data_IF_500805690027
#
_entry.id   IF_500805690027
#
_cell.length_a   1.000
_cell.length_b   1.000
_cell.length_c   1.000
_cell.angle_alpha   90.00
_cell.angle_beta   90.00
_cell.angle_gamma   90.00
#
_symmetry.space_group_name_H-M   'P 1'
#
loop_
_entity.id
_entity.type
_entity.pdbx_description
1 polymer ?
#
# COMPACT_ATOMS: atom_id res chain seq x y z
N UNK A 1 3.66 29.22 -4.28
CA UNK A 1 4.70 28.12 -3.99
C UNK A 1 4.56 26.47 -4.30
N UNK A 2 5.22 26.05 -4.89
CA UNK A 2 5.50 24.56 -4.96
C UNK A 2 5.90 23.66 -4.24
N UNK A 3 4.78 22.45 -4.26
CA UNK A 3 5.17 21.68 -3.13
C UNK A 3 6.18 20.24 -3.75
N UNK A 4 7.23 20.56 -2.91
CA UNK A 4 8.43 19.36 -3.27
C UNK A 4 8.13 18.01 -2.78
N UNK A 5 7.90 17.69 -4.24
CA UNK A 5 7.78 15.71 -3.86
C UNK A 5 9.46 15.25 -4.13
N UNK A 6 8.70 14.08 -3.35
CA UNK A 6 10.56 13.54 -3.68
C UNK A 6 10.92 13.28 -4.51
N UNK A 7 12.16 13.18 -5.06
CA UNK A 7 12.93 12.87 -6.29
C UNK A 7 12.81 11.30 -7.17
N UNK A 8 12.61 10.60 -6.16
CA UNK A 8 12.37 8.68 -6.78
C UNK A 8 11.73 8.58 -7.98
N UNK A 9 10.78 9.49 -7.73
CA UNK A 9 9.84 9.26 -8.97
C UNK A 9 10.37 9.84 -10.53
N UNK A 10 11.06 11.19 -10.06
CA UNK A 10 11.68 11.91 -10.95
C UNK A 10 12.47 11.07 -11.86
N UNK A 11 13.58 9.95 -11.48
CA UNK A 11 14.02 8.54 -12.25
C UNK A 11 13.20 8.11 -13.29
N UNK A 12 12.11 7.66 -12.89
CA UNK A 12 11.62 6.91 -13.33
C UNK A 12 10.69 7.50 -14.73
N UNK A 13 10.91 8.82 -14.77
CA UNK A 13 10.49 9.68 -16.15
C UNK A 13 11.36 10.30 -16.28
N UNK A 14 12.67 10.07 -16.35
CA UNK A 14 13.94 10.98 -16.78
C UNK A 14 14.15 10.87 -18.05
N UNK A 15 13.91 9.51 -19.07
CA UNK A 15 14.02 9.28 -20.30
C UNK A 15 12.73 10.03 -20.98
N UNK A 16 11.58 10.13 -21.01
CA UNK A 16 10.65 10.97 -21.54
C UNK A 16 10.85 12.03 -21.36
N UNK A 17 11.41 12.90 -20.97
CA UNK A 17 11.88 14.09 -20.15
C UNK A 17 13.00 14.58 -21.13
N UNK A 18 13.73 13.47 -20.94
CA UNK A 18 15.15 13.93 -21.96
C UNK A 18 15.21 13.71 -23.59
N UNK A 19 14.04 12.79 -24.08
CA UNK A 19 14.07 12.09 -25.35
C UNK A 19 13.15 13.36 -25.79
N UNK A 20 12.11 13.70 -25.52
CA UNK A 20 11.51 14.30 -25.86
C UNK A 20 10.71 15.70 -25.42
N UNK A 21 11.05 16.85 -26.42
CA UNK A 21 10.53 17.98 -25.87
C UNK A 21 8.94 18.26 -25.83
N UNK A 22 7.88 18.14 -26.91
CA UNK A 22 6.78 19.00 -26.53
C UNK A 22 6.22 17.97 -25.28
N UNK A 23 5.31 18.83 -24.58
CA UNK A 23 4.84 18.47 -22.85
C UNK A 23 3.87 17.35 -23.51
N UNK A 24 2.62 17.44 -24.31
CA UNK A 24 1.79 16.43 -24.51
C UNK A 24 2.96 14.79 -25.45
N UNK A 25 3.62 15.08 -25.49
CA UNK A 25 4.27 13.43 -25.83
C UNK A 25 4.97 13.14 -24.43
N UNK A 26 5.58 14.21 -24.03
CA UNK A 26 6.29 13.78 -22.73
C UNK A 26 5.29 13.50 -21.72
N UNK A 27 4.12 14.18 -21.49
CA UNK A 27 3.11 13.23 -21.03
C UNK A 27 2.68 11.91 -21.28
N UNK A 28 2.71 11.60 -22.13
CA UNK A 28 2.03 10.48 -23.04
C UNK A 28 3.14 9.33 -22.63
N UNK A 29 4.05 9.61 -23.05
CA UNK A 29 5.45 8.56 -22.96
C UNK A 29 5.74 8.37 -21.69
N UNK A 30 5.71 9.56 -20.28
CA UNK A 30 5.73 9.28 -19.49
C UNK A 30 4.46 8.19 -18.51
N UNK A 31 3.34 8.51 -19.17
CA UNK A 31 1.89 8.14 -18.71
C UNK A 31 2.16 6.38 -19.49
N UNK A 32 3.14 6.02 -20.10
CA UNK A 32 3.62 4.50 -21.28
C UNK A 32 4.44 4.12 -20.29
N UNK A 33 5.65 4.76 -19.97
CA UNK A 33 6.65 4.01 -19.13
C UNK A 33 5.66 3.33 -17.30
N UNK A 34 4.96 4.25 -16.74
CA UNK A 34 3.79 4.39 -15.92
C UNK A 34 3.35 2.84 -16.13
N UNK A 35 2.87 2.73 -17.33
CA UNK A 35 1.72 1.34 -17.94
C UNK A 35 2.93 0.43 -18.05
N UNK A 36 3.46 0.62 -18.63
CA UNK A 36 4.87 -0.65 -18.28
C UNK A 36 5.50 -1.43 -16.95
N UNK A 37 5.28 -0.38 -16.21
CA UNK A 37 5.96 -0.55 -14.81
C UNK A 37 4.66 -1.35 -14.21
N UNK A 38 3.21 -1.04 -14.46
CA UNK A 38 2.02 -1.68 -13.59
C UNK A 38 2.16 -2.82 -14.12
N UNK A 39 1.72 -3.52 -15.47
CA UNK A 39 2.18 -4.93 -15.97
C UNK A 39 3.13 -5.44 -15.63
N UNK A 40 3.80 -5.22 -14.49
CA UNK A 40 4.30 -6.00 -14.33
C UNK A 40 3.95 -6.45 -12.71
N UNK A 41 2.77 -5.69 -12.55
CA UNK A 41 2.15 -6.56 -11.30
C UNK A 41 1.64 -7.75 -11.34
N UNK A 42 0.89 -7.43 -12.42
CA UNK A 42 0.23 -9.26 -12.36
C UNK A 42 1.62 -10.61 -12.83
N UNK A 43 2.50 -9.78 -13.35
CA UNK A 43 3.19 -11.02 -13.59
C UNK A 43 4.17 -11.46 -12.31
N UNK A 44 4.27 -10.59 -11.53
CA UNK A 44 4.48 -10.64 -10.23
C UNK A 44 3.99 -11.50 -9.10
N UNK A 45 2.04 -11.21 -9.24
CA UNK A 45 1.16 -12.00 -8.80
C UNK A 45 1.37 -13.45 -9.65
N UNK A 46 1.49 -13.59 -10.72
CA UNK A 46 1.90 -14.64 -11.35
C UNK A 46 2.52 -15.70 -10.93
N UNK A 47 4.02 -15.17 -10.44
CA UNK A 47 5.16 -16.06 -10.09
C UNK A 47 4.92 -16.48 -8.62
N UNK A 48 4.26 -15.41 -7.96
CA UNK A 48 4.13 -15.61 -6.49
C UNK A 48 2.65 -16.87 -6.37
N UNK A 49 1.93 -16.97 -7.00
CA UNK A 49 0.85 -17.51 -7.32
C UNK A 49 1.41 -19.31 -7.69
N UNK A 50 2.43 -19.39 -8.35
CA UNK A 50 2.98 -20.34 -8.52
C UNK A 50 4.00 -21.09 -8.03
N UNK A 51 5.25 -19.80 -7.54
CA UNK A 51 6.07 -20.82 -7.02
C UNK A 51 5.77 -20.93 -5.25
N UNK A 52 5.01 -19.32 -4.94
CA UNK A 52 4.88 -19.89 -3.28
C UNK A 52 3.67 -20.06 -2.95
N UNK A 53 2.31 -20.02 -3.61
CA UNK A 53 1.68 -20.36 -3.00
C UNK A 53 0.88 -21.58 -3.47
N UNK A 54 1.84 -22.47 -4.29
CA UNK A 54 1.74 -23.62 -4.92
C UNK A 54 0.57 -24.41 -5.96
N UNK A 55 0.28 -22.73 -6.41
CA UNK A 55 -1.06 -23.19 -7.87
C UNK A 55 -0.33 -24.26 -8.80
N UNK A 56 -0.59 -25.63 -8.67
CA UNK A 56 -0.24 -26.37 -10.15
C UNK A 56 -0.52 -26.36 -11.19
N UNK A 57 -2.30 -25.26 -11.53
CA UNK A 57 -2.39 -25.48 -12.73
C UNK A 57 -1.89 -24.22 -12.88
N UNK A 58 -1.67 -23.69 -14.36
CA UNK A 58 -1.48 -22.42 -14.91
C UNK A 58 -2.62 -21.41 -14.78
N UNK A 59 -3.82 -21.92 -15.45
CA UNK A 59 -4.95 -21.37 -15.29
C UNK A 59 -5.20 -20.63 -13.92
N UNK A 60 -4.77 -21.34 -13.15
CA UNK A 60 -5.35 -20.60 -11.39
C UNK A 60 -4.54 -19.69 -11.27
N UNK A 61 -3.13 -20.04 -11.69
CA UNK A 61 -1.75 -19.09 -11.37
C UNK A 61 -2.19 -17.71 -12.18
N UNK A 62 -2.94 -17.36 -13.44
CA UNK A 62 -3.40 -16.78 -14.10
C UNK A 62 -4.52 -15.69 -13.76
N UNK A 63 -5.78 -16.91 -13.26
CA UNK A 63 -6.92 -15.94 -12.55
C UNK A 63 -6.72 -15.47 -11.24
N UNK A 64 -5.69 -15.81 -9.98
CA UNK A 64 -5.35 -15.27 -9.62
C UNK A 64 -4.68 -13.72 -9.25
N UNK A 65 -3.55 -13.88 -10.54
CA UNK A 65 -2.74 -12.73 -11.46
C UNK A 65 -3.59 -11.45 -11.87
N UNK A 66 -4.91 -12.30 -12.52
CA UNK A 66 -5.58 -11.18 -13.15
C UNK A 66 -6.17 -10.68 -12.40
N UNK A 67 -7.32 -11.40 -10.97
CA UNK A 67 -8.43 -11.06 -9.94
C UNK A 67 -8.03 -10.21 -9.20
N UNK A 68 -6.23 -10.09 -8.86
CA UNK A 68 -5.41 -9.80 -7.80
C UNK A 68 -4.72 -8.03 -8.38
N UNK A 69 -4.12 -7.57 -9.75
CA UNK A 69 -3.49 -7.23 -9.98
C UNK A 69 -4.49 -6.00 -11.07
N UNK A 70 -5.22 -6.64 -11.69
CA UNK A 70 -6.44 -5.69 -12.48
C UNK A 70 -7.39 -5.41 -11.99
N UNK A 71 -6.86 -4.35 -11.04
CA UNK A 71 -8.17 -3.86 -10.11
C UNK A 71 -8.10 -2.25 -10.42
N UNK A 72 -9.47 -2.08 -11.03
CA UNK A 72 -9.78 -0.26 -11.66
C UNK A 72 -9.33 0.74 -10.53
N UNK A 73 -9.20 0.49 -9.37
CA UNK A 73 -9.01 1.61 -8.46
C UNK A 73 -7.36 1.86 -8.70
N UNK A 74 -6.71 0.36 -9.20
CA UNK A 74 -5.19 0.83 -9.21
C UNK A 74 -5.12 0.99 -10.61
N UNK A 75 -5.52 0.49 -11.44
CA UNK A 75 -5.03 0.60 -12.68
C UNK A 75 -4.82 2.08 -13.12
N UNK A 76 -6.19 2.84 -12.71
CA UNK A 76 -6.17 4.06 -13.01
C UNK A 76 -4.90 4.84 -12.25
N UNK A 77 -4.50 4.75 -11.53
CA UNK A 77 -3.04 5.37 -10.96
C UNK A 77 -1.78 5.67 -12.04
N UNK A 78 -2.03 4.20 -13.30
CA UNK A 78 -1.10 4.32 -14.42
C UNK A 78 -0.99 5.84 -15.22
N UNK A 79 -2.10 6.05 -14.98
CA UNK A 79 -2.70 7.54 -15.81
C UNK A 79 -1.96 8.18 -15.69
N UNK A 80 -1.65 8.60 -14.35
CA UNK A 80 -1.02 10.36 -13.36
C UNK A 80 -0.08 10.13 -13.33
N UNK A 81 0.65 10.92 -13.56
CA UNK A 81 1.98 11.37 -13.11
C UNK A 81 2.37 12.18 -12.12
N UNK A 82 1.98 10.56 -10.83
CA UNK A 82 2.25 11.00 -9.49
C UNK A 82 3.02 9.38 -9.23
N UNK A 83 3.32 9.72 -7.54
CA UNK A 83 4.89 9.09 -7.07
C UNK A 83 3.51 7.48 -6.80
N UNK A 84 2.42 7.96 -6.88
CA UNK A 84 1.41 6.36 -6.16
C UNK A 84 1.55 5.38 -7.13
N UNK A 85 1.44 5.23 -8.51
CA UNK A 85 1.40 4.20 -9.19
C UNK A 85 2.91 3.67 -8.84
N UNK A 86 4.18 4.29 -8.61
CA UNK A 86 5.32 3.54 -7.71
C UNK A 86 5.18 2.74 -6.72
N UNK A 87 4.55 3.14 -5.95
CA UNK A 87 4.22 2.46 -4.28
C UNK A 87 3.16 1.28 -4.96
N UNK A 88 2.69 1.21 -5.75
CA UNK A 88 2.11 0.23 -6.00
C UNK A 88 2.78 -1.23 -6.21
N UNK A 89 4.09 -0.42 -7.89
CA UNK A 89 4.59 -1.52 -8.20
C UNK A 89 5.83 -1.54 -6.91
N UNK A 90 6.13 -1.30 -5.97
CA UNK A 90 7.21 -1.27 -5.14
C UNK A 90 6.87 -2.14 -3.80
N UNK A 91 5.19 -2.45 -4.10
CA UNK A 91 4.90 -2.94 -2.25
C UNK A 91 4.63 -4.39 -3.02
N UNK A 92 4.19 -4.68 -4.01
CA UNK A 92 4.51 -6.15 -5.05
C UNK A 92 6.31 -6.62 -5.08
N UNK A 93 7.03 -6.18 -5.49
CA UNK A 93 8.17 -6.25 -5.02
C UNK A 93 8.70 -6.74 -3.73
N UNK A 94 8.33 -5.85 -2.73
CA UNK A 94 8.76 -5.84 -1.32
C UNK A 94 8.34 -7.41 -1.20
N UNK A 95 7.01 -7.40 -1.51
CA UNK A 95 6.21 -8.75 -1.36
C UNK A 95 7.60 -10.07 -1.53
N UNK A 96 7.36 -9.67 -2.83
CA UNK A 96 7.88 -11.02 -4.01
C UNK A 96 9.60 -10.66 -3.27
N UNK A 97 10.38 -10.30 -2.51
CA UNK A 97 12.03 -10.18 -2.53
C UNK A 97 11.96 -10.75 -1.03
N UNK A 98 10.91 -10.41 -0.01
CA UNK A 98 10.88 -11.36 1.11
C UNK A 98 10.96 -12.55 1.58
N UNK A 99 9.78 -12.99 -0.05
CA UNK A 99 9.77 -14.47 -0.26
C UNK A 99 10.84 -14.72 -0.75
N UNK A 100 11.63 -14.20 -1.64
CA UNK A 100 12.73 -15.11 -2.34
C UNK A 100 13.91 -15.27 -1.24
N UNK A 101 13.98 -14.03 -0.39
CA UNK A 101 14.89 -13.88 0.43
C UNK A 101 14.98 -14.44 1.67
N UNK A 102 13.33 -15.71 2.04
CA UNK A 102 13.26 -16.68 3.23
C UNK A 102 13.40 -17.64 2.17
N UNK A 103 13.57 -18.29 0.66
CA UNK A 103 13.28 -19.47 0.16
C UNK A 103 14.28 -19.62 -1.16
N UNK A 104 15.81 -18.25 -0.92
CA UNK A 104 16.67 -18.59 -1.19
C UNK A 104 17.95 -19.92 -1.14
N UNK A 105 18.16 -20.22 -2.20
CA UNK A 105 19.09 -21.86 -2.11
C UNK A 105 20.32 -21.84 -1.44
N UNK A 106 20.90 -20.50 -1.63
CA UNK A 106 22.28 -20.51 -1.19
C UNK A 106 22.23 -18.99 -0.28
N UNK A 107 23.18 -18.92 0.52
CA UNK A 107 23.46 -17.89 1.50
C UNK A 107 23.53 -16.54 0.52
N UNK A 108 24.58 -16.52 -0.27
CA UNK A 108 24.56 -15.21 -1.60
C UNK A 108 23.43 -14.23 -1.95
N UNK A 109 22.81 -15.84 -2.29
CA UNK A 109 21.08 -15.10 -3.10
C UNK A 109 20.49 -14.39 -2.00
N UNK A 110 20.49 -15.51 -0.88
CA UNK A 110 19.71 -14.67 0.25
C UNK A 110 20.08 -13.27 0.37
N UNK A 111 21.00 -12.89 0.86
CA UNK A 111 21.37 -11.94 0.86
C UNK A 111 21.37 -10.62 -0.13
N UNK A 112 21.19 -11.27 -1.16
CA UNK A 112 21.29 -10.09 -2.41
C UNK A 112 19.75 -10.10 -2.63
N UNK A 113 18.88 -10.63 -2.28
CA UNK A 113 17.26 -10.49 -2.07
C UNK A 113 17.38 -9.94 -0.84
N UNK A 114 17.40 -10.00 0.26
CA UNK A 114 18.22 -9.11 1.26
C UNK A 114 17.95 -7.79 1.38
N UNK A 115 19.27 -7.44 0.15
CA UNK A 115 19.64 -6.11 -0.02
C UNK A 115 18.87 -5.32 -0.82
N UNK A 116 17.90 -6.16 -2.19
CA UNK A 116 17.27 -5.47 -2.86
C UNK A 116 15.93 -5.03 -2.06
N UNK A 117 15.43 -6.38 -1.06
CA UNK A 117 14.31 -5.41 -0.28
C UNK A 117 14.25 -4.35 0.09
N UNK A 118 15.58 -4.06 0.79
CA UNK A 118 15.89 -2.77 1.85
C UNK A 118 16.08 -1.82 0.89
N UNK A 119 16.59 -2.14 -0.28
CA UNK A 119 16.36 -0.64 -1.57
C UNK A 119 15.23 -0.65 -1.64
N UNK A 120 14.63 -1.50 -2.49
CA UNK A 120 12.87 -0.80 -2.73
C UNK A 120 12.11 -0.56 -1.68
N UNK A 121 12.19 -0.94 -0.53
CA UNK A 121 11.59 -0.43 0.45
C UNK A 121 11.68 1.32 0.44
N UNK A 122 13.17 1.54 0.88
CA UNK A 122 13.49 2.93 0.74
C UNK A 122 13.40 3.62 -0.49
N UNK A 123 13.69 3.24 -1.56
CA UNK A 123 13.28 3.69 -2.80
C UNK A 123 11.69 4.08 -3.37
N UNK A 124 10.70 3.16 -2.09
CA UNK A 124 9.59 3.63 -2.12
C UNK A 124 9.25 4.85 -1.50
N UNK A 125 10.16 4.98 -0.64
CA UNK A 125 9.86 6.29 0.17
C UNK A 125 10.56 7.58 -0.52
N UNK A 126 11.36 7.03 -0.90
CA UNK A 126 12.37 8.05 -2.03
C UNK A 126 10.99 8.53 -3.45
N UNK A 127 10.14 7.68 -4.01
CA UNK A 127 9.16 8.09 -4.74
C UNK A 127 8.27 9.11 -3.73
N UNK A 128 7.58 8.74 -2.77
CA UNK A 128 6.90 9.50 -1.96
C UNK A 128 6.71 9.50 -0.39
N UNK A 129 6.51 10.46 0.24
CA UNK A 129 6.96 10.02 1.32
C UNK A 129 5.74 9.41 2.24
N UNK A 130 4.94 8.96 1.73
CA UNK A 130 3.88 7.57 2.03
C UNK A 130 4.89 5.99 2.16
N UNK A 131 5.95 5.72 1.21
CA UNK A 131 6.42 5.22 1.04
C UNK A 131 7.22 4.53 2.11
N UNK A 132 7.33 5.12 3.23
CA UNK A 132 7.91 5.10 4.81
C UNK A 132 6.94 4.10 5.07
N UNK A 133 5.53 3.14 5.05
CA UNK A 133 4.86 2.56 5.42
C UNK A 133 5.46 1.20 4.77
N UNK A 134 6.16 1.47 3.84
CA UNK A 134 7.08 -0.04 3.26
C UNK A 134 7.79 -0.19 3.68
N UNK A 135 8.91 0.96 4.39
CA UNK A 135 10.37 0.48 4.86
C UNK A 135 9.73 -0.12 6.39
N UNK A 136 8.72 0.53 6.90
CA UNK A 136 7.90 -0.07 8.34
C UNK A 136 7.39 -1.52 8.52
N UNK A 137 6.39 -1.68 7.28
CA UNK A 137 6.25 -3.24 7.15
C UNK A 137 6.99 -3.75 6.75
N UNK A 138 7.86 -3.68 5.48
CA UNK A 138 9.33 -4.75 5.48
C UNK A 138 10.09 -4.90 6.35
N UNK A 139 10.13 -3.89 7.14
CA UNK A 139 11.20 -4.30 9.12
C UNK A 139 9.96 -4.68 9.90
N UNK A 140 8.73 -5.12 9.91
CA UNK A 140 8.19 -5.64 10.61
C UNK A 140 7.53 -6.70 10.51
N UNK A 141 7.55 -6.88 9.30
CA UNK A 141 7.96 -8.29 8.62
C UNK A 141 8.83 -9.34 8.72
N UNK A 142 10.00 -8.62 8.71
CA UNK A 142 11.31 -9.68 9.11
C UNK A 142 11.50 -9.55 10.29
N UNK A 143 11.05 -8.71 11.20
CA UNK A 143 11.35 -9.34 12.76
C UNK A 143 10.44 -9.98 13.35
N UNK A 144 9.10 -10.22 12.85
CA UNK A 144 7.94 -11.07 13.41
C UNK A 144 7.98 -12.32 12.40
N UNK A 145 8.69 -12.85 11.55
CA UNK A 145 8.78 -13.66 10.65
C UNK A 145 9.31 -14.98 11.74
N UNK A 146 10.18 -14.70 12.17
CA UNK A 146 11.01 -15.97 12.99
C UNK A 146 10.76 -16.19 14.46
N UNK A 147 9.58 -15.50 14.76
CA UNK A 147 8.50 -16.19 16.17
C UNK A 147 7.80 -16.88 15.00
N UNK A 148 7.10 -16.71 14.20
CA UNK A 148 6.47 -17.62 13.30
C UNK A 148 7.08 -19.08 12.50
N UNK A 149 8.12 -18.63 11.82
CA UNK A 149 8.47 -19.82 11.42
C UNK A 149 9.77 -20.67 12.04
N UNK A 150 9.63 -22.13 12.17
CA UNK A 150 10.19 -23.38 12.73
C UNK A 150 11.71 -23.05 12.39
N UNK A 151 11.81 -22.95 11.31
CA UNK A 151 13.02 -23.28 10.45
C UNK A 151 13.74 -22.14 10.56
N UNK A 152 14.88 -22.14 11.08
CA UNK A 152 16.18 -21.38 11.12
C UNK A 152 16.76 -21.05 9.94
N UNK A 153 16.94 -21.80 8.81
CA UNK A 153 17.32 -21.35 7.56
C UNK A 153 16.91 -20.44 6.79
N UNK A 154 15.41 -20.30 7.31
CA UNK A 154 14.70 -19.28 6.09
C UNK A 154 14.61 -18.05 6.72
N UNK A 155 15.41 -17.98 8.18
CA UNK A 155 15.59 -16.54 8.41
C UNK A 155 16.12 -14.69 7.81
N UNK A 156 15.31 -14.41 7.78
CA UNK A 156 15.97 -13.02 6.83
C UNK A 156 17.25 -12.38 7.73
N UNK A 157 18.48 -12.45 6.71
CA UNK A 157 19.84 -11.57 7.75
C UNK A 157 19.61 -10.49 8.16
N UNK A 158 19.07 -10.37 9.76
CA UNK A 158 18.94 -8.75 10.10
C UNK A 158 19.67 -7.75 9.83
N UNK A 159 21.32 -7.82 9.96
CA UNK A 159 22.33 -6.96 9.72
C UNK A 159 22.22 -6.52 8.56
N UNK A 160 22.33 -7.32 7.21
CA UNK A 160 22.27 -7.49 6.01
C UNK A 160 20.93 -6.48 5.35
N UNK A 161 19.64 -7.07 6.48
CA UNK A 161 18.41 -5.72 5.95
C UNK A 161 18.15 -4.70 6.90
N UNK A 162 18.76 -4.91 7.89
CA UNK A 162 18.84 -3.25 8.33
C UNK A 162 20.21 -2.49 8.29
N UNK A 163 21.38 -2.89 8.04
CA UNK A 163 22.44 -1.89 7.42
C UNK A 163 22.19 -1.63 6.31
N UNK A 164 21.66 -2.14 5.47
CA UNK A 164 21.51 -1.82 3.99
C UNK A 164 20.56 -0.95 4.00
N UNK A 165 19.31 -1.20 4.88
CA UNK A 165 18.31 -0.25 5.12
C UNK A 165 19.07 1.07 5.63
N UNK A 166 19.74 1.39 6.95
CA UNK A 166 20.53 2.45 6.69
C UNK A 166 21.34 2.93 6.31
N UNK A 167 22.04 2.52 5.52
CA UNK A 167 22.74 2.87 4.62
C UNK A 167 22.02 3.82 2.81
N UNK A 168 20.99 2.75 2.65
CA UNK A 168 19.91 3.34 1.95
C UNK A 168 18.81 4.78 2.25
N UNK A 169 18.85 4.64 3.68
CA UNK A 169 18.32 5.95 4.34
C UNK A 169 18.80 6.74 4.46
N UNK A 170 20.19 6.71 4.82
CA UNK A 170 21.17 8.38 4.73
C UNK A 170 21.72 8.65 2.94
N UNK A 171 21.61 8.25 2.87
CA UNK A 171 21.65 8.14 0.72
C UNK A 171 20.42 8.96 0.38
N UNK A 172 19.71 8.50 0.80
CA UNK A 172 18.19 8.94 0.56
C UNK A 172 18.03 10.40 0.88
N UNK A 173 18.38 10.68 2.62
CA UNK A 173 18.67 11.89 3.22
C UNK A 173 19.34 13.03 2.41
N UNK A 174 20.57 12.55 2.02
CA UNK A 174 21.71 13.03 1.58
C UNK A 174 20.83 13.96 0.15
N UNK A 175 20.54 12.90 -0.86
CA UNK A 175 19.68 13.16 -1.97
C UNK A 175 18.65 13.85 -1.67
N UNK A 176 17.72 13.90 -0.61
CA UNK A 176 16.74 14.72 -0.46
C UNK A 176 16.90 16.05 -0.09
N UNK A 177 17.53 16.45 0.37
CA UNK A 177 19.05 17.22 0.93
C UNK A 177 19.13 18.06 -0.47
N UNK A 178 20.11 17.33 -1.37
CA UNK A 178 20.77 17.71 -2.56
C UNK A 178 19.96 18.20 -3.95
N UNK A 179 19.08 17.52 -3.87
CA UNK A 179 17.87 17.89 -5.27
C UNK A 179 16.84 19.28 -4.67
N UNK A 180 16.39 18.92 -3.27
CA UNK A 180 16.05 20.30 -2.90
C UNK A 180 16.06 21.62 -2.79
N UNK A 181 17.62 21.35 -2.62
CA UNK A 181 18.64 22.83 -2.63
C UNK A 181 18.44 23.18 -4.10
N UNK A 182 18.95 22.09 -4.58
CA UNK A 182 19.19 22.36 -6.19
C UNK A 182 17.46 22.96 -7.17
N UNK A 183 16.52 22.86 -6.58
CA UNK A 183 15.60 22.87 -7.48
C UNK A 183 15.26 24.40 -6.96
N UNK A 184 14.64 24.27 -5.61
CA UNK A 184 13.66 25.49 -4.76
C UNK A 184 14.96 26.31 -3.83
N UNK A 185 16.22 26.16 -4.20
CA UNK A 185 17.35 26.83 -3.19
C UNK A 185 16.81 26.99 -1.63
N UNK A 186 17.31 28.21 -1.01
CA UNK A 186 16.83 28.43 0.18
C UNK A 186 14.98 28.91 0.73
N UNK A 187 14.23 28.73 -0.38
CA UNK A 187 13.01 28.68 -0.38
C UNK A 187 12.44 27.76 0.30
N UNK A 188 11.64 27.78 1.67
CA UNK A 188 11.22 27.01 2.74
C UNK A 188 10.31 26.17 1.78
N UNK A 189 10.69 24.84 1.29
CA UNK A 189 9.83 23.47 0.90
C UNK A 189 9.01 23.13 2.33
N UNK A 190 7.25 23.01 1.73
CA UNK A 190 6.50 22.78 2.61
C UNK A 190 6.79 21.39 3.24
N UNK A 191 6.59 21.58 4.85
CA UNK A 191 7.26 19.86 5.15
C UNK A 191 6.33 18.98 4.88
N UNK A 192 6.22 18.09 4.38
CA UNK A 192 5.76 16.77 4.02
C UNK A 192 4.94 15.84 4.87
N UNK A 193 5.69 16.40 6.33
CA UNK A 193 5.70 15.50 7.10
C UNK A 193 3.71 15.51 7.86
N UNK A 194 3.09 14.74 8.69
CA UNK A 194 2.39 14.56 9.37
C UNK A 194 2.61 16.13 10.21
N UNK A 195 1.04 17.01 9.87
CA UNK A 195 1.15 18.46 10.27
C UNK A 195 0.88 18.41 12.10
N UNK A 196 2.17 19.58 12.53
CA UNK A 196 2.07 19.54 13.98
C UNK A 196 0.55 19.48 14.75
N UNK A 197 0.86 18.91 15.92
CA UNK A 197 -0.41 18.85 16.77
C UNK A 197 -1.96 17.98 15.95
N UNK A 198 -1.70 17.32 14.73
CA UNK A 198 -2.44 16.18 14.82
C UNK A 198 -2.85 15.11 15.80
N UNK A 199 -1.56 14.43 16.30
CA UNK A 199 -2.04 13.52 17.11
C UNK A 199 -3.04 13.91 18.60
N UNK A 200 -2.79 15.87 18.38
CA UNK A 200 -2.88 16.48 19.98
C UNK A 200 -4.49 16.55 19.31
N UNK A 201 -5.03 16.37 18.17
CA UNK A 201 -6.62 16.49 18.18
C UNK A 201 -7.41 15.09 18.43
N UNK A 202 -6.39 13.82 18.34
CA UNK A 202 -6.97 12.46 18.88
C UNK A 202 -7.69 12.11 20.44
N UNK A 203 -7.31 13.49 21.57
CA UNK A 203 -7.56 13.85 22.38
C UNK A 203 -8.58 14.82 22.64
N UNK A 204 -9.11 15.26 21.44
CA UNK A 204 -10.57 15.71 21.86
C UNK A 204 -11.42 15.06 21.12
N UNK A 205 -12.49 15.44 21.38
CA UNK A 205 -13.73 14.64 21.10
C UNK A 205 -14.51 15.09 19.46
N UNK A 206 -14.26 16.44 19.22
CA UNK A 206 -14.28 16.47 17.55
C UNK A 206 -13.22 16.04 16.66
N UNK A 207 -11.98 15.89 17.39
CA UNK A 207 -10.79 15.05 16.66
C UNK A 207 -11.44 13.98 16.42
N UNK A 208 -11.76 12.56 17.18
CA UNK A 208 -12.13 11.26 17.60
C UNK A 208 -13.25 11.12 16.61
N UNK A 209 -14.59 12.25 16.57
CA UNK A 209 -15.35 12.07 15.44
C UNK A 209 -15.04 12.33 14.10
N UNK A 210 -14.30 13.02 13.85
CA UNK A 210 -13.96 13.43 12.46
C UNK A 210 -12.90 12.46 12.19
N UNK A 211 -12.21 11.68 12.85
CA UNK A 211 -11.12 10.71 12.68
C UNK A 211 -12.06 9.39 12.21
N UNK A 212 -13.10 8.82 13.38
CA UNK A 212 -14.32 7.43 12.96
C UNK A 212 -15.11 8.14 11.19
N UNK A 213 -15.40 9.15 11.05
CA UNK A 213 -15.97 9.61 10.12
C UNK A 213 -15.41 8.71 8.67
N UNK A 214 -13.97 9.77 9.05
CA UNK A 214 -12.61 9.57 7.76
C UNK A 214 -13.37 8.19 7.95
N UNK A 215 -12.63 7.85 8.91
CA UNK A 215 -12.04 5.87 8.60
C UNK A 215 -12.46 5.17 8.24
N UNK A 216 -14.47 5.42 8.97
CA UNK A 216 -15.75 4.70 7.93
C UNK A 216 -15.77 4.84 6.15
N UNK A 217 -15.26 6.20 6.12
CA UNK A 217 -15.44 5.97 4.34
C UNK A 217 -14.45 5.89 3.59
N UNK A 218 -13.13 5.66 4.39
CA UNK A 218 -11.95 4.94 3.93
C UNK A 218 -12.55 3.28 3.98
N UNK A 219 -12.50 2.77 4.65
CA UNK A 219 -13.00 1.60 4.91
C UNK A 219 -14.13 1.03 3.61
N UNK A 220 -15.13 1.97 3.58
CA UNK A 220 -16.49 1.75 2.21
C UNK A 220 -15.56 1.96 1.36
N UNK A 221 -14.91 3.40 0.98
CA UNK A 221 -13.88 3.31 -0.15
C UNK A 221 -13.30 2.00 -1.10
N UNK A 222 -12.58 1.38 0.09
CA UNK A 222 -11.57 0.39 0.08
C UNK A 222 -12.49 -0.86 -0.30
N UNK A 223 -13.70 -1.07 0.33
CA UNK A 223 -14.71 -2.42 0.56
C UNK A 223 -15.42 -2.43 -1.44
N UNK A 224 -15.78 -1.48 -1.53
CA UNK A 224 -16.80 -0.82 -2.89
C UNK A 224 -15.92 -0.95 -3.84
N UNK A 225 -14.50 0.17 -3.71
CA UNK A 225 -13.84 -0.53 -4.85
C UNK A 225 -12.86 -1.55 -5.35
N UNK A 226 -13.01 -2.60 -4.36
CA UNK A 226 -12.82 -3.86 -5.05
C UNK A 226 -13.94 -4.91 -4.56
N UNK A 227 -14.86 -4.59 -4.81
CA UNK A 227 -16.17 -5.51 -4.75
C UNK A 227 -16.28 -6.53 -3.66
N UNK A 228 -15.17 -5.69 -2.18
CA UNK A 228 -15.09 -6.30 -0.90
C UNK A 228 -14.15 -7.14 -1.00
N UNK A 229 -13.24 -7.57 -2.11
CA UNK A 229 -12.22 -8.16 -1.66
C UNK A 229 -11.32 -7.82 -0.58
N UNK A 230 -11.18 -6.44 -0.29
CA UNK A 230 -10.14 -6.17 0.31
C UNK A 230 -10.50 -6.56 1.65
N UNK A 231 -12.05 -6.31 1.99
CA UNK A 231 -12.31 -6.77 3.54
C UNK A 231 -12.54 -8.35 3.52
N UNK A 232 -12.61 -9.33 2.59
CA UNK A 232 -11.82 -10.42 2.76
C UNK A 232 -10.24 -10.98 2.91
N UNK A 233 -9.80 -10.22 2.05
CA UNK A 233 -8.44 -10.46 2.44
C UNK A 233 -7.59 -10.04 3.57
N UNK A 234 -8.67 -8.72 4.40
CA UNK A 234 -8.28 -8.50 5.70
C UNK A 234 -8.82 -9.32 6.83
N UNK A 235 -9.65 -9.81 6.86
CA UNK A 235 -10.12 -11.44 7.55
C UNK A 235 -9.23 -12.53 7.22
N UNK A 236 -9.39 -12.68 6.04
CA UNK A 236 -8.15 -13.81 5.97
C UNK A 236 -7.20 -13.68 6.02
N UNK A 237 -5.60 -12.24 5.93
CA UNK A 237 -5.07 -11.96 6.57
C UNK A 237 -4.84 -12.48 8.02
N UNK A 238 -6.08 -11.86 8.52
CA UNK A 238 -6.12 -12.24 10.38
C UNK A 238 -6.45 -13.70 10.63
N UNK A 239 -6.73 -14.25 9.93
CA UNK A 239 -7.02 -15.63 10.00
C UNK A 239 -5.51 -15.96 10.13
N UNK A 240 -5.43 -16.19 9.01
CA UNK A 240 -3.74 -16.67 8.19
C UNK A 240 -2.95 -16.38 9.71
N UNK A 241 -2.86 -14.81 9.93
CA UNK A 241 -1.48 -15.23 10.58
C UNK A 241 -1.82 -15.25 12.53
N UNK A 242 -2.89 -15.42 12.90
CA UNK A 242 -3.37 -16.42 14.14
C UNK A 242 -2.75 -17.49 13.65
N UNK A 243 -3.30 -18.27 12.98
CA UNK A 243 -2.84 -19.79 12.89
C UNK A 243 -1.52 -19.67 12.39
N UNK A 244 -0.84 -19.21 12.08
CA UNK A 244 0.56 -19.06 11.82
C UNK A 244 1.08 -18.99 13.51
N UNK A 245 0.82 -18.24 14.32
CA UNK A 245 0.76 -18.18 15.36
C UNK A 245 0.87 -19.31 16.36
N UNK A 246 -0.33 -19.57 15.84
CA UNK A 246 -0.70 -21.27 16.44
C UNK A 246 0.00 -22.44 15.98
N UNK A 247 1.08 -21.79 14.86
CA UNK A 247 2.23 -22.78 14.38
C UNK A 247 0.96 -23.98 13.50
N UNK A 248 -0.28 -23.79 13.28
CA UNK A 248 -0.92 -24.74 12.42
C UNK A 248 -0.41 -25.17 11.28
N UNK A 249 -0.62 -26.52 10.97
CA UNK A 249 -0.11 -26.80 9.71
C UNK A 249 -1.13 -26.48 8.74
N UNK A 250 -2.04 -25.88 8.99
CA UNK A 250 -2.91 -25.70 7.58
C UNK A 250 -2.34 -24.54 6.92
N UNK A 251 -1.27 -23.75 7.11
CA UNK A 251 -0.84 -22.55 6.88
C UNK A 251 0.67 -22.90 6.69
N UNK A 252 1.20 -22.49 5.47
CA UNK A 252 2.57 -22.69 5.23
C UNK A 252 3.21 -21.07 5.41
N UNK A 253 4.72 -21.30 5.58
CA UNK A 253 5.12 -19.58 5.97
C UNK A 253 5.21 -18.86 5.06
N UNK A 254 5.12 -19.22 3.99
CA UNK A 254 4.61 -18.36 2.42
C UNK A 254 3.42 -17.42 2.72
N UNK A 255 2.04 -18.32 2.86
CA UNK A 255 0.92 -17.89 2.97
C UNK A 255 0.84 -16.85 4.07
N UNK A 256 1.36 -17.35 5.08
CA UNK A 256 1.61 -16.40 6.61
C UNK A 256 2.38 -15.17 5.83
N UNK A 257 3.60 -14.91 5.57
CA UNK A 257 4.11 -13.86 5.10
C UNK A 257 3.74 -12.84 4.44
N UNK A 258 3.39 -13.54 3.45
CA UNK A 258 2.34 -12.45 2.50
C UNK A 258 1.32 -11.96 3.08
N UNK A 259 0.59 -12.85 3.91
CA UNK A 259 -0.82 -12.50 4.61
C UNK A 259 -0.16 -11.34 5.78
N UNK A 260 0.58 -11.73 6.36
CA UNK A 260 1.06 -10.48 7.42
C UNK A 260 1.85 -8.95 6.43
N UNK A 261 2.64 -9.24 5.57
CA UNK A 261 3.24 -7.80 5.31
C UNK A 261 2.26 -7.18 3.84
N UNK A 262 0.87 -7.98 3.53
CA UNK A 262 -0.02 -7.49 3.44
C UNK A 262 -1.11 -6.38 4.23
N UNK A 263 -1.00 -7.30 5.32
CA UNK A 263 -2.20 -6.53 6.51
C UNK A 263 -1.22 -5.61 7.14
N UNK A 264 0.08 -5.50 7.43
CA UNK A 264 0.84 -4.43 8.08
C UNK A 264 0.85 -3.21 6.98
N UNK A 265 1.14 -3.87 5.28
CA UNK A 265 1.19 -2.42 4.73
C UNK A 265 -0.20 -1.47 4.67
N UNK A 266 -1.12 -2.24 4.15
CA UNK A 266 -2.71 -1.89 4.57
C UNK A 266 -3.05 -0.99 5.92
N UNK A 267 -2.43 -1.79 7.09
CA UNK A 267 -3.21 -0.97 7.83
C UNK A 267 -2.17 -0.03 8.26
N UNK A 268 -0.84 0.20 7.87
CA UNK A 268 -0.04 1.12 8.04
C UNK A 268 -0.22 2.49 6.80
N UNK A 269 -0.47 2.07 5.47
CA UNK A 269 -0.82 2.85 4.79
C UNK A 269 -2.26 3.59 5.26
N UNK A 270 -3.09 3.28 5.42
CA UNK A 270 -4.75 3.36 6.39
C UNK A 270 -4.46 4.41 7.20
N UNK A 271 -3.51 3.80 8.53
CA UNK A 271 -3.28 4.96 9.84
C UNK A 271 -2.61 5.89 9.35
N UNK A 272 -1.47 6.14 8.50
CA UNK A 272 -0.41 7.06 8.15
C UNK A 272 -1.45 8.06 7.20
N UNK A 273 -2.18 7.29 6.60
CA UNK A 273 -2.88 8.51 5.85
C UNK A 273 -4.51 9.36 6.69
N UNK A 274 -5.34 8.30 7.44
CA UNK A 274 -6.14 8.83 8.33
C UNK A 274 -5.39 9.86 9.24
N UNK A 275 -4.28 9.54 9.50
CA UNK A 275 -3.81 10.51 10.54
C UNK A 275 -3.08 12.24 9.79
N UNK A 276 -2.67 11.72 8.43
CA UNK A 276 -2.04 13.04 7.88
C UNK A 276 -2.95 14.24 7.25
N UNK A 277 -4.24 13.50 6.99
CA UNK A 277 -5.50 13.90 6.78
C UNK A 277 -6.57 14.95 7.96
N UNK A 278 -6.23 14.17 9.48
CA UNK A 278 -7.45 14.31 10.17
C UNK A 278 -7.49 15.71 10.36
N UNK A 279 -6.30 16.88 10.63
CA UNK A 279 -6.28 17.83 10.68
C UNK A 279 -7.27 19.02 9.38
N UNK A 280 -7.22 18.44 8.49
CA UNK A 280 -8.14 18.94 7.13
C UNK A 280 -9.50 18.16 7.60
N UNK A 281 -9.84 17.29 7.47
CA UNK A 281 -11.02 16.59 7.51
C UNK A 281 -11.63 17.31 8.55
N UNK A 282 -11.36 17.49 9.90
CA UNK A 282 -11.88 17.74 10.87
C UNK A 282 -12.02 19.53 10.75
N UNK A 283 -11.38 20.42 9.80
CA UNK A 283 -11.46 22.08 9.15
C UNK A 283 -12.94 21.61 8.13
N UNK A 284 -13.49 20.70 7.64
CA UNK A 284 -14.16 20.51 6.74
C UNK A 284 -15.70 20.48 7.64
N UNK A 285 -15.44 19.19 8.52
CA UNK A 285 -16.78 19.35 9.53
C UNK A 285 -17.41 20.10 10.93
N UNK A 286 -15.77 20.94 11.14
CA UNK A 286 -16.52 21.91 12.48
C UNK A 286 -15.92 23.50 11.85
N UNK A 287 -15.03 23.61 10.35
CA UNK A 287 -15.03 24.87 10.56
C UNK A 287 -15.91 25.89 8.72
N UNK A 288 -15.06 26.51 8.84
CA UNK A 288 -15.72 27.29 7.87
C UNK A 288 -15.71 27.02 6.41
N UNK A 289 -14.36 25.97 6.41
CA UNK A 289 -13.76 25.75 5.35
C UNK A 289 -14.34 24.39 4.25
N UNK A 290 -14.90 24.39 3.54
CA UNK A 290 -15.53 23.02 2.64
C UNK A 290 -14.56 22.44 1.40
N UNK A 291 -13.21 22.85 1.87
CA UNK A 291 -12.10 22.55 0.49
C UNK A 291 -11.58 21.05 0.75
N UNK A 292 -11.96 20.54 -0.14
CA UNK A 292 -11.32 18.88 -0.39
C UNK A 292 -11.68 17.68 0.82
N UNK A 293 -13.02 18.09 0.40
CA UNK A 293 -14.25 16.84 1.10
C UNK A 293 -13.97 15.58 0.80
N UNK A 294 -13.71 15.48 -0.32
CA UNK A 294 -13.04 14.29 -0.76
C UNK A 294 -12.28 13.36 0.01
N UNK A 295 -11.26 13.67 0.61
CA UNK A 295 -10.39 13.60 1.59
C UNK A 295 -11.24 11.92 2.77
N UNK A 296 -12.41 12.61 2.78
CA UNK A 296 -13.15 12.07 3.72
C UNK A 296 -13.88 10.06 3.00
N UNK A 297 -13.05 9.98 1.67
CA UNK A 297 -13.43 8.29 1.23
C UNK A 297 -12.20 8.32 0.47
N UNK A 298 -11.14 9.17 0.68
CA UNK A 298 -9.88 8.68 0.07
C UNK A 298 -8.95 7.76 0.14
N UNK A 299 -9.39 6.73 -1.17
CA UNK A 299 -8.70 5.45 -1.14
C UNK A 299 -7.05 5.39 -1.69
N UNK A 300 -6.84 6.62 -2.71
CA UNK A 300 -5.45 6.82 -3.12
C UNK A 300 -4.54 6.53 -2.45
N UNK A 301 -4.61 7.04 -0.68
CA UNK A 301 -3.42 6.35 -0.04
C UNK A 301 -3.34 5.29 0.54
N UNK A 302 -4.11 4.12 0.12
CA UNK A 302 -4.33 2.65 0.67
C UNK A 302 -4.25 1.65 -0.36
N UNK A 303 -4.76 2.05 -1.53
CA UNK A 303 -4.84 1.52 -2.59
C UNK A 303 -3.67 0.49 -3.36
N UNK A 304 -2.33 1.11 -2.62
CA UNK A 304 -0.91 0.28 -2.56
C UNK A 304 -1.03 -0.79 -2.54
N UNK A 305 -1.85 -0.90 -1.84
CA UNK A 305 -1.46 -2.59 -0.65
C UNK A 305 -2.93 -3.07 -1.10
N UNK A 306 -3.84 -2.93 -1.74
CA UNK A 306 -5.00 -3.56 -2.38
C UNK A 306 -4.80 -5.04 -2.93
N UNK A 307 -3.74 -5.03 -3.86
CA UNK A 307 -3.09 -5.87 -4.94
C UNK A 307 -3.31 -7.37 -4.08
N UNK A 308 -2.28 -6.99 -3.09
CA UNK A 308 -1.79 -8.35 -1.91
C UNK A 308 -3.19 -9.00 -1.68
N UNK A 309 -3.87 -7.69 -0.45
CA UNK A 309 -5.29 -8.34 -0.12
C UNK A 309 -5.89 -8.89 -0.80
N UNK A 310 -6.26 -8.68 -1.72
CA UNK A 310 -7.49 -8.86 -3.21
C UNK A 310 -6.84 -10.49 -3.44
N UNK A 311 -5.06 -10.72 -3.93
CA UNK A 311 -4.50 -11.95 -3.82
C UNK A 311 -5.11 -12.99 -2.73
N UNK A 312 -4.62 -12.72 -1.64
CA UNK A 312 -4.82 -13.40 0.10
C UNK A 312 -6.27 -13.86 -0.60
N UNK A 313 -7.73 -12.63 -0.64
CA UNK A 313 -8.54 -12.83 -0.48
C UNK A 313 -9.35 -14.28 -1.49
N UNK A 314 -8.41 -13.81 -2.94
CA UNK A 314 -9.05 -14.90 -4.02
C UNK A 314 -8.29 -16.17 -3.35
N UNK A 315 -7.06 -15.96 -3.14
CA UNK A 315 -6.40 -17.73 -2.53
C UNK A 315 -7.12 -18.47 -2.15
N UNK A 316 -7.85 -17.53 -0.62
CA UNK A 316 -8.74 -18.69 0.75
C UNK A 316 -9.98 -18.38 -0.18
N UNK A 317 -10.67 -18.38 -0.96
CA UNK A 317 -12.48 -17.86 -1.70
C UNK A 317 -11.83 -19.08 -2.36
N UNK A 318 -11.20 -19.81 -3.11
CA UNK A 318 -10.84 -20.47 -4.54
C UNK A 318 -10.13 -21.62 -4.22
N UNK A 319 -8.85 -21.60 -3.25
CA UNK A 319 -8.30 -22.67 -3.10
C UNK A 319 -7.78 -23.15 -1.96
N UNK A 320 -8.13 -22.43 -0.95
CA UNK A 320 -8.17 -22.76 0.59
C UNK A 320 -9.18 -22.48 1.41
N UNK A 321 -10.51 -23.11 1.19
CA UNK A 321 -11.91 -22.88 1.33
C UNK A 321 -11.86 -23.28 3.03
N UNK A 322 -11.08 -24.40 3.02
CA UNK A 322 -11.31 -25.02 4.57
C UNK A 322 -10.68 -23.69 5.68
N UNK A 323 -9.72 -22.70 5.14
CA UNK A 323 -9.61 -21.81 6.19
C UNK A 323 -10.25 -21.02 6.33
N UNK A 324 -11.26 -20.67 5.41
CA UNK A 324 -12.36 -19.66 4.84
C UNK A 324 -13.57 -20.26 4.87
N UNK A 325 -14.23 -20.56 6.12
CA UNK A 325 -15.44 -21.41 6.33
C UNK A 325 -16.49 -20.49 6.46
N UNK A 326 -17.66 -20.66 6.98
CA UNK A 326 -18.94 -19.76 6.25
C UNK A 326 -18.89 -18.39 7.71
N UNK A 327 -18.57 -19.08 8.60
CA UNK A 327 -18.35 -18.00 9.75
C UNK A 327 -17.54 -16.58 9.19
N UNK A 328 -16.18 -16.85 8.52
CA UNK A 328 -15.09 -16.15 7.87
C UNK A 328 -16.48 -15.19 6.83
N UNK A 329 -17.13 -15.91 5.84
CA UNK A 329 -17.59 -15.55 4.85
C UNK A 329 -18.66 -14.54 5.25
N UNK A 330 -19.41 -14.91 6.44
CA UNK A 330 -20.67 -14.24 7.23
C UNK A 330 -19.72 -13.16 7.40
N UNK A 331 -18.76 -13.34 8.27
CA UNK A 331 -18.10 -11.73 8.66
C UNK A 331 -17.83 -11.00 8.24
N UNK A 332 -17.02 -11.53 6.41
CA UNK A 332 -17.06 -10.65 5.23
C UNK A 332 -18.37 -9.79 5.02
N UNK A 333 -19.44 -10.23 4.67
CA UNK A 333 -20.85 -10.10 4.00
C UNK A 333 -21.01 -9.07 5.55
N UNK A 334 -20.76 -9.64 6.68
CA UNK A 334 -21.32 -8.88 7.43
C UNK A 334 -20.70 -6.97 7.30
N UNK A 335 -19.14 -7.22 7.84
CA UNK A 335 -18.22 -6.15 7.60
C UNK A 335 -18.51 -5.21 6.41
N UNK A 336 -19.17 -6.16 4.96
CA UNK A 336 -19.11 -4.86 4.44
C UNK A 336 -20.38 -4.45 4.05
N UNK A 337 -21.67 -4.70 4.71
CA UNK A 337 -23.09 -4.53 4.99
C UNK A 337 -22.87 -3.52 5.90
N UNK A 338 -22.42 -3.39 7.16
CA UNK A 338 -22.04 -2.70 8.17
C UNK A 338 -21.53 -1.34 7.88
N UNK A 339 -20.28 -1.27 7.30
CA UNK A 339 -19.35 -0.55 6.54
C UNK A 339 -20.52 -0.02 5.92
N UNK A 340 -21.20 0.05 4.53
CA UNK A 340 -21.82 0.39 4.21
C UNK A 340 -23.18 1.48 4.65
N UNK A 341 -23.90 0.60 6.10
CA UNK A 341 -24.88 1.30 6.62
C UNK A 341 -24.29 2.72 7.18
N UNK A 342 -23.15 2.18 8.14
CA UNK A 342 -22.07 3.43 9.00
C UNK A 342 -22.24 4.22 7.72
N UNK A 343 -21.59 3.75 6.58
CA UNK A 343 -21.24 4.94 5.83
C UNK A 343 -22.20 5.78 5.38
N UNK A 344 -23.32 5.29 4.95
CA UNK A 344 -24.52 6.08 4.91
C UNK A 344 -25.24 6.60 5.51
N UNK A 345 -25.27 6.80 6.77
CA UNK A 345 -25.80 7.55 8.32
C UNK A 345 -24.65 8.25 8.79
N UNK A 346 -23.25 7.84 8.77
CA UNK A 346 -22.58 8.55 9.63
C UNK A 346 -21.20 10.09 8.71
N UNK A 347 -20.84 9.44 7.47
CA UNK A 347 -20.19 9.88 6.76
C UNK A 347 -20.92 10.46 5.49
N UNK A 348 -21.76 9.95 4.74
CA UNK A 348 -22.58 10.28 3.81
C UNK A 348 -23.30 11.71 3.93
N UNK A 349 -24.01 11.70 4.44
CA UNK A 349 -24.26 13.20 5.21
C UNK A 349 -23.45 14.39 4.79
N UNK A 350 -22.51 14.07 4.83
CA UNK A 350 -21.33 15.32 4.82
C UNK A 350 -21.14 15.92 3.22
N UNK A 351 -20.70 14.89 2.62
CA UNK A 351 -20.55 14.62 1.27
C UNK A 351 -21.57 15.60 0.21
N UNK A 352 -23.08 15.24 0.93
CA UNK A 352 -24.23 15.73 -0.06
C UNK A 352 -24.61 16.94 -0.02
N UNK A 353 -24.02 17.53 1.16
CA UNK A 353 -24.65 18.80 1.39
C UNK A 353 -23.80 19.71 1.05
N UNK A 354 -22.81 19.44 -0.12
CA UNK A 354 -21.37 20.19 -0.75
C UNK A 354 -21.65 20.68 -2.02
N UNK A 355 -21.37 21.88 -2.43
CA UNK A 355 -20.53 22.49 -3.54
C UNK A 355 -19.52 22.17 -4.53
N UNK A 356 -19.18 21.65 -3.73
CA UNK A 356 -17.72 21.34 -3.92
C UNK A 356 -17.92 20.10 -4.95
N UNK A 357 -18.74 18.84 -4.80
CA UNK A 357 -19.01 17.74 -5.44
C UNK A 357 -19.58 18.13 -7.04
N UNK A 358 -19.79 19.42 -7.19
CA UNK A 358 -20.48 19.88 -8.74
C UNK A 358 -19.33 20.74 -8.94
N UNK A 359 -18.42 20.95 -8.66
CA UNK A 359 -17.25 21.85 -9.18
C UNK A 359 -15.87 21.17 -9.46
N UNK A 360 -15.98 19.97 -9.10
CA UNK A 360 -14.51 18.87 -9.33
C UNK A 360 -15.01 17.97 -9.70
N UNK A 361 -16.37 17.58 -9.64
CA UNK A 361 -16.71 16.00 -10.53
C UNK A 361 -17.32 16.44 -11.75
N UNK A 362 -17.74 17.68 -12.33
CA UNK A 362 -17.96 17.66 -13.52
C UNK A 362 -17.66 18.19 -14.21
#
# INVERSE_FOLDING_TARGET
>A
GGYYYRYGIAFVWLLPFLIFKDPIIVYKAASFVNALFMATTPVMAYYIGRRYLKLEKEKDAVLLAAGSAIISSVMFQAIYLRGDMMLIVLNWVCALFILNAMYAKTKKERQIYTILLSFCAVYAYACHSRGIVMVIASAMTVLLIPFFTKERERRIPYISFFGSMAVFLVIDKILVKYFRHAIWGNAAAHATGIPKGTLKLLRKGTGIKSYIRMAIGWLYNSFSSTLGLVCVGLIACVIIVFLMIRRSKKVTSQEGTLALFGFLSYAGSFVLGTVFFLKSVKKNFYGTSKIRVDRIVYDRYICCAFGILCMVALYVLIWKRDLFGIRAKMLSVAGCGLTLVLFSKITAPYLNNQSFVRKYMG
#
